data_IF_729463473684
#
_entry.id   IF_729463473684
#
_cell.length_a   1.000
_cell.length_b   1.000
_cell.length_c   1.000
_cell.angle_alpha   90.00
_cell.angle_beta   90.00
_cell.angle_gamma   90.00
#
_symmetry.space_group_name_H-M   'P 1'
#
loop_
_entity.id
_entity.type
_entity.pdbx_description
1 polymer ?
#
# COMPACT_ATOMS: atom_id res chain seq x y z
N UNK A 1 -9.45 -3.27 16.84
CA UNK A 1 -9.69 -3.29 15.56
C UNK A 1 -10.43 -1.70 15.33
N UNK A 2 -11.10 -1.39 16.30
CA UNK A 2 -11.58 -0.12 16.81
C UNK A 2 -10.97 1.14 16.32
N UNK A 3 -9.38 1.00 16.50
CA UNK A 3 -8.85 2.24 16.81
C UNK A 3 -8.28 2.35 15.42
N UNK A 4 -8.45 1.49 14.11
CA UNK A 4 -8.12 2.02 12.42
C UNK A 4 -9.14 2.38 12.18
N UNK A 5 -10.57 2.58 12.84
CA UNK A 5 -11.86 3.69 12.19
C UNK A 5 -11.35 4.46 12.38
N UNK A 6 -10.51 5.77 13.49
CA UNK A 6 -10.27 6.95 13.63
C UNK A 6 -9.80 7.53 12.22
N UNK A 7 -10.28 8.76 12.38
CA UNK A 7 -9.87 9.79 10.92
C UNK A 7 -8.31 10.17 10.63
N UNK A 8 -7.81 9.74 11.85
CA UNK A 8 -6.13 9.63 11.66
C UNK A 8 -5.93 9.05 10.92
N UNK A 9 -6.15 7.52 10.58
CA UNK A 9 -6.13 6.29 9.67
C UNK A 9 -6.79 6.44 8.52
N UNK A 10 -7.43 7.71 8.08
CA UNK A 10 -8.27 7.54 6.96
C UNK A 10 -7.42 8.62 6.02
N UNK A 11 -7.56 8.30 5.14
CA UNK A 11 -7.44 8.74 3.59
C UNK A 11 -8.62 8.87 2.43
N UNK A 12 -9.21 10.19 2.00
CA UNK A 12 -9.74 9.93 0.84
C UNK A 12 -9.76 9.13 -0.41
N UNK A 13 -10.51 7.85 -0.74
CA UNK A 13 -9.80 7.04 -1.58
C UNK A 13 -11.19 6.63 -2.54
N UNK A 14 -10.14 6.21 -4.11
CA UNK A 14 -11.47 5.60 -4.99
C UNK A 14 -12.13 4.31 -4.67
N UNK A 15 -13.20 4.20 -4.51
CA UNK A 15 -14.28 3.18 -3.49
C UNK A 15 -14.19 2.07 -4.60
N UNK A 16 -14.97 2.01 -5.89
CA UNK A 16 -14.97 1.08 -6.90
C UNK A 16 -13.71 0.93 -7.53
N UNK A 17 -13.13 -0.11 -7.74
CA UNK A 17 -11.85 -0.44 -8.65
C UNK A 17 -10.69 0.25 -7.61
N UNK A 18 -10.56 0.54 -6.31
CA UNK A 18 -9.46 0.98 -6.11
C UNK A 18 -9.37 0.27 -4.81
N UNK A 19 -10.08 0.81 -3.27
CA UNK A 19 -10.40 0.64 -2.11
C UNK A 19 -10.90 -0.57 -1.89
N UNK A 20 -11.83 -0.59 -2.84
CA UNK A 20 -12.96 -1.89 -2.27
C UNK A 20 -12.40 -3.36 -3.22
N UNK A 21 -11.39 -3.49 -4.03
CA UNK A 21 -10.58 -4.08 -4.97
C UNK A 21 -9.52 -4.38 -5.15
N UNK A 22 -8.69 -3.47 -6.05
CA UNK A 22 -6.56 -3.67 -5.88
C UNK A 22 -6.61 -3.66 -4.35
N UNK A 23 -6.73 -2.51 -4.12
CA UNK A 23 -5.97 -1.93 -2.56
C UNK A 23 -6.08 -3.24 -1.81
N UNK A 24 -7.35 -3.82 -1.30
CA UNK A 24 -7.53 -4.64 -0.67
C UNK A 24 -7.19 -6.08 -0.95
N UNK A 25 -7.31 -6.59 -2.26
CA UNK A 25 -6.76 -7.37 -2.77
C UNK A 25 -4.60 -7.34 -2.35
N UNK A 26 -4.12 -6.49 -2.39
CA UNK A 26 -2.94 -5.87 -1.92
C UNK A 26 -2.89 -5.47 -0.49
N UNK A 27 -3.63 -5.14 0.35
CA UNK A 27 -3.65 -5.60 2.02
C UNK A 27 -3.54 -7.16 2.08
N UNK A 28 -4.53 -8.28 1.48
CA UNK A 28 -4.38 -9.54 1.25
C UNK A 28 -3.01 -9.88 0.99
N UNK A 29 -2.37 -10.33 -0.12
CA UNK A 29 -1.10 -9.79 -0.66
C UNK A 29 0.03 -9.93 1.49
N UNK A 30 -0.17 -8.96 1.51
CA UNK A 30 0.69 -8.09 2.52
C UNK A 30 0.10 -9.40 3.81
N UNK A 31 -0.92 -9.60 3.94
CA UNK A 31 -1.53 -10.61 5.09
C UNK A 31 -0.94 -12.01 5.07
N UNK A 32 -0.66 -12.25 3.49
CA UNK A 32 -0.40 -14.01 3.15
C UNK A 32 1.11 -13.49 3.46
N UNK A 33 2.17 -13.04 3.54
CA UNK A 33 3.08 -12.30 4.09
C UNK A 33 3.72 -13.07 4.85
N UNK A 34 2.73 -13.38 6.08
CA UNK A 34 3.22 -13.95 7.63
C UNK A 34 3.59 -15.49 7.19
N UNK A 35 2.54 -16.43 6.44
CA UNK A 35 3.07 -17.65 5.86
C UNK A 35 4.09 -17.87 5.87
N UNK A 36 5.21 -17.00 4.92
CA UNK A 36 6.56 -17.21 4.82
C UNK A 36 7.67 -16.78 5.71
N UNK A 37 7.23 -15.20 6.18
CA UNK A 37 7.82 -14.61 6.93
C UNK A 37 7.28 -13.80 8.44
N UNK A 38 8.15 -14.54 9.45
CA UNK A 38 7.15 -14.63 10.87
C UNK A 38 7.17 -13.01 11.54
N UNK A 39 7.73 -11.84 11.29
CA UNK A 39 8.06 -10.34 11.21
C UNK A 39 7.50 -9.89 9.67
N UNK A 40 6.44 -9.02 9.79
CA UNK A 40 6.30 -8.29 8.30
C UNK A 40 5.70 -6.93 9.11
N UNK A 41 6.66 -6.00 9.14
CA UNK A 41 6.25 -4.60 9.35
C UNK A 41 5.86 -3.78 7.88
N UNK A 42 4.39 -2.87 8.13
CA UNK A 42 4.24 -2.11 6.61
C UNK A 42 4.27 -0.89 6.91
N UNK A 43 4.79 0.10 6.47
CA UNK A 43 4.33 1.76 5.95
C UNK A 43 3.40 1.84 5.03
N UNK A 44 2.09 2.70 5.33
CA UNK A 44 1.29 3.08 4.12
C UNK A 44 1.13 4.52 4.37
N UNK A 45 0.98 5.32 3.28
CA UNK A 45 1.06 6.64 3.63
C UNK A 45 0.43 7.30 2.13
N UNK A 46 -0.53 8.48 2.11
CA UNK A 46 -0.46 8.77 0.90
C UNK A 46 0.89 9.96 -0.20
N UNK A 47 0.77 10.15 -1.19
CA UNK A 47 1.63 10.57 -1.94
C UNK A 47 0.88 11.90 -2.95
N UNK A 48 1.53 12.77 -2.89
CA UNK A 48 0.85 14.15 -3.89
C UNK A 48 2.10 14.09 -5.04
N UNK A 49 2.31 13.03 -5.99
CA UNK A 49 3.41 13.20 -6.78
C UNK A 49 3.16 14.27 -8.26
N UNK A 50 3.73 15.06 -8.74
CA UNK A 50 3.91 15.98 -9.63
C UNK A 50 3.42 15.47 -11.07
N UNK A 51 2.66 16.16 -11.83
CA UNK A 51 2.38 16.12 -13.49
C UNK A 51 2.93 17.21 -14.42
N UNK A 52 3.57 16.98 -15.45
CA UNK A 52 3.42 18.02 -16.80
C UNK A 52 2.44 18.51 -17.06
N UNK A 53 2.54 19.55 -17.22
CA UNK A 53 1.10 20.61 -17.37
C UNK A 53 1.41 20.51 -18.98
N UNK A 54 0.16 19.59 -19.77
CA UNK A 54 0.31 19.76 -21.36
C UNK A 54 0.37 21.24 -21.64
N UNK A 55 0.18 22.39 -21.13
CA UNK A 55 -0.46 23.62 -21.44
C UNK A 55 1.01 24.37 -21.93
N UNK A 56 1.74 24.10 -20.73
CA UNK A 56 3.14 25.05 -20.51
C UNK A 56 4.23 24.49 -19.97
N UNK A 57 4.25 22.80 -20.09
CA UNK A 57 5.40 21.99 -20.03
C UNK A 57 6.10 22.38 -18.95
N UNK A 58 4.97 22.35 -17.64
CA UNK A 58 5.82 22.74 -16.53
C UNK A 58 5.16 21.70 -15.38
N UNK A 59 6.00 21.24 -14.43
CA UNK A 59 5.82 20.25 -13.39
C UNK A 59 4.98 20.98 -12.37
N UNK A 60 3.55 20.51 -11.92
CA UNK A 60 2.98 20.47 -11.16
C UNK A 60 2.66 19.96 -9.77
N UNK A 61 2.21 20.07 -8.65
CA UNK A 61 1.26 18.99 -7.82
C UNK A 61 0.09 20.00 -7.69
N UNK A 62 -0.69 18.69 -8.38
CA UNK A 62 -2.26 19.23 -8.56
C UNK A 62 -3.52 18.18 -7.89
N UNK A 63 -4.12 18.62 -6.63
CA UNK A 63 -5.00 17.29 -5.65
C UNK A 63 -6.43 18.11 -5.47
N UNK A 64 -7.01 17.34 -5.13
CA UNK A 64 -8.70 18.49 -4.95
C UNK A 64 -8.68 17.71 -3.47
N UNK A 65 -9.16 18.83 -2.89
CA UNK A 65 -9.46 19.12 -1.71
C UNK A 65 -11.21 19.14 -1.22
N UNK A 66 -11.14 18.33 -0.06
CA UNK A 66 -12.66 18.00 -0.34
C UNK A 66 -13.43 18.64 1.68
N UNK A 67 -14.56 18.75 2.01
CA UNK A 67 -14.84 19.46 3.02
C UNK A 67 -15.36 21.04 2.66
N UNK A 68 -15.98 21.37 3.91
CA UNK A 68 -16.67 22.67 4.00
C UNK A 68 -16.44 23.52 5.46
N UNK A 69 -14.92 23.93 5.35
CA UNK A 69 -14.36 24.61 4.13
C UNK A 69 -13.76 23.75 3.17
N UNK A 70 -12.61 23.93 2.89
CA UNK A 70 -12.13 22.69 2.28
C UNK A 70 -10.81 22.36 3.07
N UNK A 71 -10.54 20.80 3.51
CA UNK A 71 -9.04 21.12 4.88
C UNK A 71 -9.52 19.44 4.42
N UNK A 72 -9.40 18.47 3.55
CA UNK A 72 -9.24 17.06 3.51
C UNK A 72 -8.65 17.29 1.94
N UNK A 73 -7.51 16.44 2.06
CA UNK A 73 -6.47 16.72 0.89
C UNK A 73 -6.94 14.81 -0.03
N UNK A 74 -7.01 15.19 -1.25
CA UNK A 74 -7.86 13.67 -1.84
C UNK A 74 -6.07 13.52 -2.71
N UNK A 75 -5.07 12.30 -2.13
CA UNK A 75 -4.10 11.68 -2.26
C UNK A 75 -4.32 11.20 -3.95
N UNK A 76 -2.93 11.83 -4.68
CA UNK A 76 -2.80 11.75 -6.25
C UNK A 76 -2.23 9.62 -6.01
N UNK A 77 -2.03 9.33 -5.21
CA UNK A 77 -1.31 7.90 -4.97
C UNK A 77 -1.06 7.73 -3.87
N UNK A 78 -0.84 6.26 -3.51
CA UNK A 78 -0.67 5.75 -2.23
C UNK A 78 0.58 4.92 -1.75
N UNK A 79 1.49 4.94 -1.05
CA UNK A 79 2.51 3.46 -1.12
C UNK A 79 2.40 2.91 -0.04
N UNK A 80 3.17 1.62 0.19
CA UNK A 80 3.35 0.55 1.04
C UNK A 80 4.79 0.49 0.86
N UNK A 81 5.32 0.60 1.73
CA UNK A 81 6.63 0.10 2.23
C UNK A 81 7.17 -1.24 2.79
N UNK A 82 7.06 -2.31 2.61
CA UNK A 82 7.16 -3.56 3.42
C UNK A 82 8.63 -3.71 4.15
N UNK A 83 8.50 -4.24 4.68
CA UNK A 83 9.35 -5.39 5.51
C UNK A 83 9.33 -6.50 6.28
N UNK A 84 10.07 -6.91 5.48
CA UNK A 84 9.40 -9.20 5.91
C UNK A 84 10.94 -9.48 6.60
N UNK A 85 10.71 -9.83 7.95
CA UNK A 85 12.06 -10.35 8.55
C UNK A 85 11.92 -12.16 8.72
N UNK A 86 12.96 -12.72 8.53
CA UNK A 86 13.21 -14.09 8.47
C UNK A 86 13.07 -14.56 9.68
N UNK A 87 13.08 -13.45 10.73
CA UNK A 87 13.28 -14.11 12.62
C UNK A 87 14.57 -14.60 12.97
N UNK A 88 15.45 -14.09 12.32
CA UNK A 88 16.81 -14.47 12.56
C UNK A 88 17.64 -13.46 13.08
N UNK A 89 18.24 -13.20 14.56
CA UNK A 89 18.45 -12.07 15.19
C UNK A 89 19.76 -11.66 14.00
N UNK A 90 20.24 -10.73 13.23
CA UNK A 90 20.77 -10.58 12.33
C UNK A 90 20.32 -10.99 10.90
N UNK A 91 19.80 -11.52 10.68
CA UNK A 91 18.56 -11.84 9.59
C UNK A 91 18.76 -11.02 8.44
N UNK A 92 18.16 -11.65 6.97
CA UNK A 92 18.06 -10.76 6.01
C UNK A 92 16.44 -9.88 6.61
N UNK A 93 16.25 -8.94 5.49
CA UNK A 93 15.59 -8.57 5.41
C UNK A 93 14.58 -8.20 3.85
N UNK A 94 13.85 -9.11 3.55
CA UNK A 94 12.78 -8.61 2.22
C UNK A 94 12.19 -7.33 2.28
N UNK A 95 12.62 -5.80 1.25
CA UNK A 95 11.93 -5.23 1.29
C UNK A 95 11.29 -5.32 -0.16
N UNK A 96 10.19 -4.54 0.05
CA UNK A 96 9.29 -4.09 -1.12
C UNK A 96 8.93 -2.51 -0.74
N UNK A 97 8.57 -1.57 -1.89
CA UNK A 97 7.98 -0.84 -1.70
C UNK A 97 7.41 -0.15 -3.01
N UNK A 98 5.96 0.37 -3.22
CA UNK A 98 5.15 0.05 -4.07
C UNK A 98 4.30 1.66 -4.28
N UNK A 99 3.74 1.97 -5.20
CA UNK A 99 3.24 3.10 -5.40
C UNK A 99 2.37 3.09 -6.42
N UNK A 100 0.84 3.07 -5.71
CA UNK A 100 -0.44 2.79 -6.49
C UNK A 100 -1.13 4.37 -7.16
N UNK A 101 -1.66 4.73 -7.88
CA UNK A 101 -2.30 5.59 -8.37
C UNK A 101 -3.70 5.32 -7.56
N UNK A 102 -4.33 6.88 -7.14
CA UNK A 102 -5.62 7.06 -5.88
C UNK A 102 -6.77 6.67 -7.38
N UNK A 103 -6.69 5.93 -8.31
CA UNK A 103 -8.15 5.60 -9.34
C UNK A 103 -8.17 4.11 -9.86
N UNK A 104 -9.12 3.77 -10.57
CA UNK A 104 -9.59 2.56 -10.51
C UNK A 104 -8.28 1.56 -11.50
N UNK A 105 -7.92 0.44 -10.70
CA UNK A 105 -6.54 -0.27 -11.27
C UNK A 105 -7.66 -1.39 -11.86
N UNK A 106 -6.92 -2.65 -12.77
CA UNK A 106 -8.16 -3.77 -13.32
C UNK A 106 -7.33 -4.51 -12.53
N UNK A 107 -7.97 -5.82 -11.85
CA UNK A 107 -7.28 -6.69 -11.01
C UNK A 107 -5.95 -7.73 -12.41
N UNK A 108 -6.26 -7.60 -13.41
CA UNK A 108 -5.31 -8.43 -14.25
C UNK A 108 -3.94 -7.39 -14.28
N UNK A 109 -3.60 -6.47 -13.65
CA UNK A 109 -2.50 -5.49 -13.70
C UNK A 109 -1.36 -6.28 -12.53
N UNK A 110 -0.37 -6.81 -12.53
CA UNK A 110 0.63 -7.00 -12.01
C UNK A 110 0.83 -6.56 -10.93
N UNK A 111 0.54 -6.71 -9.79
CA UNK A 111 1.67 -5.67 -8.41
C UNK A 111 2.99 -5.33 -8.40
N UNK A 112 3.33 -6.16 -9.21
CA UNK A 112 4.97 -5.50 -10.13
C UNK A 112 5.31 -4.34 -10.41
N UNK A 113 4.09 -4.09 -11.54
CA UNK A 113 3.98 -2.95 -12.15
C UNK A 113 4.24 -1.81 -11.23
N UNK A 114 3.74 -1.90 -9.85
CA UNK A 114 3.43 -0.71 -8.76
C UNK A 114 5.05 -0.60 -8.32
N UNK A 115 5.56 -2.29 -8.78
CA UNK A 115 7.21 -1.89 -7.32
C UNK A 115 8.21 -0.53 -8.07
N UNK A 116 8.38 -0.07 -6.91
CA UNK A 116 9.83 0.75 -7.02
C UNK A 116 10.67 0.82 -5.68
N UNK A 117 11.99 1.18 -5.99
CA UNK A 117 13.27 1.51 -4.88
C UNK A 117 12.31 1.74 -4.28
N UNK A 118 13.22 1.35 -2.87
CA UNK A 118 12.66 2.53 -1.30
C UNK A 118 13.04 4.01 -1.82
N UNK A 119 13.97 3.82 -2.23
CA UNK A 119 14.64 5.76 -2.27
C UNK A 119 14.04 6.70 -3.34
N UNK A 120 12.75 5.72 -4.00
CA UNK A 120 11.64 6.49 -4.86
C UNK A 120 10.32 6.64 -4.16
N UNK A 121 10.16 6.31 -2.92
CA UNK A 121 9.01 6.38 -2.00
C UNK A 121 9.51 7.74 -1.07
N UNK A 122 10.54 7.26 -0.54
CA UNK A 122 11.75 8.40 -0.18
C UNK A 122 11.74 10.01 -0.14
N UNK A 123 11.95 9.58 -1.81
CA UNK A 123 12.20 10.91 -2.07
C UNK A 123 11.37 12.09 -2.83
N UNK A 124 9.79 10.92 -2.98
CA UNK A 124 8.41 11.15 -3.23
C UNK A 124 7.73 12.42 -1.43
N UNK A 125 7.62 11.20 -0.65
CA UNK A 125 7.22 11.58 0.30
C UNK A 125 8.20 12.41 1.58
N UNK A 126 9.48 12.76 1.42
CA UNK A 126 10.02 13.20 2.45
C UNK A 126 10.48 12.47 3.45
N UNK A 127 10.05 11.29 3.70
CA UNK A 127 10.10 10.63 4.50
C UNK A 127 11.68 9.67 4.63
N UNK A 128 12.14 8.56 5.59
CA UNK A 128 13.63 7.47 5.36
C UNK A 128 12.72 6.37 6.26
N UNK A 129 12.51 5.47 5.49
CA UNK A 129 12.25 3.85 6.01
C UNK A 129 13.27 3.28 6.56
N UNK A 130 14.38 3.00 5.71
CA UNK A 130 15.22 2.09 5.96
C UNK A 130 16.51 2.12 6.61
N UNK A 131 16.95 3.47 7.45
CA UNK A 131 18.14 3.73 8.05
C UNK A 131 18.49 3.16 8.97
N UNK A 132 17.87 2.69 9.57
CA UNK A 132 18.58 1.54 10.55
C UNK A 132 19.03 0.02 9.80
N UNK A 133 18.56 -0.10 8.89
CA UNK A 133 18.95 -1.34 8.64
C UNK A 133 20.12 -1.82 7.04
N UNK A 134 21.45 -2.03 7.61
CA UNK A 134 22.36 -1.77 6.69
C UNK A 134 22.17 -2.85 5.26
N UNK A 135 22.49 -1.95 4.43
CA UNK A 135 21.93 -2.57 3.12
C UNK A 135 22.81 -4.19 2.82
N UNK A 136 23.31 -4.45 3.11
CA UNK A 136 24.06 -5.59 3.44
C UNK A 136 22.50 -6.87 3.43
N UNK A 137 22.02 -6.29 4.56
CA UNK A 137 21.16 -7.09 4.39
C UNK A 137 19.87 -6.84 3.72
N UNK A 138 19.51 -6.13 2.87
CA UNK A 138 18.74 -5.72 2.41
C UNK A 138 18.34 -6.89 1.04
N UNK A 139 17.24 -7.19 1.15
CA UNK A 139 16.78 -7.81 -0.04
C UNK A 139 15.64 -7.51 -0.89
N UNK A 140 15.08 -7.92 -2.11
CA UNK A 140 14.42 -7.52 -2.80
C UNK A 140 13.06 -8.33 -2.55
N UNK A 141 12.17 -8.09 -2.03
CA UNK A 141 10.64 -8.83 -1.87
C UNK A 141 10.69 -9.54 -3.32
N UNK A 142 10.13 -8.90 -3.95
CA UNK A 142 9.52 -9.82 -5.27
C UNK A 142 10.42 -10.45 -6.24
N UNK A 143 11.61 -10.40 -5.26
CA UNK A 143 13.02 -11.57 -6.05
C UNK A 143 12.50 -12.59 -5.25
N UNK A 144 12.45 -12.47 -3.56
CA UNK A 144 12.20 -13.70 -3.16
C UNK A 144 11.16 -14.04 -3.13
N UNK A 145 10.24 -13.53 -3.29
CA UNK A 145 8.61 -14.52 -3.77
C UNK A 145 8.24 -14.00 -4.44
N UNK A 146 6.99 -14.89 -5.28
CA UNK A 146 6.17 -14.19 -6.28
C UNK A 146 5.05 -13.17 -5.56
N UNK A 147 5.23 -12.02 -6.08
CA UNK A 147 4.42 -10.78 -5.39
C UNK A 147 3.02 -10.84 -6.61
N UNK A 148 2.40 -11.53 -6.32
CA UNK A 148 1.17 -11.75 -7.08
C UNK A 148 -0.28 -11.42 -5.85
N UNK A 149 -1.23 -10.47 -6.45
CA UNK A 149 -2.68 -10.79 -5.75
C UNK A 149 -3.24 -11.65 -6.45
N UNK A 150 -4.13 -12.57 -5.14
CA UNK A 150 -4.92 -13.71 -5.54
C UNK A 150 -6.50 -13.30 -5.16
N UNK A 151 -7.20 -13.15 -6.37
CA UNK A 151 -8.42 -12.58 -5.68
C UNK A 151 -9.96 -13.75 -5.72
N UNK A 152 -9.28 -14.80 -6.17
CA UNK A 152 -10.62 -15.66 -6.06
C UNK A 152 -10.90 -16.15 -5.10
N UNK A 153 -9.83 -16.47 -4.11
CA UNK A 153 -9.39 -16.84 -2.82
C UNK A 153 -9.97 -15.73 -1.61
N UNK A 154 -9.68 -14.42 -1.98
CA UNK A 154 -9.97 -12.68 -1.65
C UNK A 154 -11.40 -13.11 -1.40
N UNK A 155 -12.19 -13.22 -2.44
CA UNK A 155 -13.87 -13.19 -3.26
C UNK A 155 -14.41 -13.87 -1.94
N UNK A 156 -13.82 -15.25 -1.88
CA UNK A 156 -14.56 -16.45 -1.01
C UNK A 156 -14.07 -16.01 0.34
N UNK A 157 -12.93 -15.60 0.78
CA UNK A 157 -12.95 -15.13 2.48
C UNK A 157 -13.89 -14.46 2.80
N UNK A 158 -13.97 -13.08 1.73
CA UNK A 158 -14.98 -11.68 1.93
C UNK A 158 -16.35 -12.37 2.20
N UNK A 159 -17.10 -13.26 1.54
CA UNK A 159 -18.18 -14.16 1.69
C UNK A 159 -18.36 -15.32 3.10
N UNK A 160 -17.28 -15.50 3.33
CA UNK A 160 -17.04 -16.17 4.68
C UNK A 160 -17.20 -14.90 5.88
N UNK A 161 -16.84 -13.78 5.93
CA UNK A 161 -16.80 -13.19 6.53
C UNK A 161 -18.15 -12.52 7.14
N UNK A 162 -18.85 -12.14 5.52
CA UNK A 162 -20.33 -11.34 5.59
C UNK A 162 -20.93 -12.17 6.30
N UNK A 163 -20.86 -13.66 6.38
CA UNK A 163 -22.05 -14.79 7.00
C UNK A 163 -21.79 -14.61 9.01
N UNK A 164 -20.96 -13.89 9.47
CA UNK A 164 -20.83 -13.71 10.70
C UNK A 164 -22.09 -13.14 10.94
N UNK A 165 -22.90 -14.44 12.46
CA UNK A 165 -24.30 -14.45 12.83
C UNK A 165 -24.13 -12.87 13.71
N UNK A 166 -25.21 -12.22 14.34
CA UNK A 166 -25.01 -11.01 14.93
C UNK A 166 -25.14 -11.86 16.34
N UNK A 167 -24.45 -10.35 17.72
CA UNK A 167 -24.43 -11.07 18.82
C UNK A 167 -25.48 -11.89 19.52
N UNK A 168 -25.50 -12.58 19.87
CA UNK A 168 -26.56 -13.32 20.98
C UNK A 168 -26.55 -12.29 22.25
N UNK A 169 -27.57 -11.62 22.35
CA UNK A 169 -27.87 -10.86 23.90
C UNK A 169 -27.74 -12.03 24.92
#
# INVERSE_FOLDING_TARGET
MDDTFFLSNMCPQVGEGFNRDYWAHFEDFCRRLTVQYPSVRIVTGPLYLPRKDPVDDKWYVKYEMIGSPPSVAVPTHFYKVIFAEDGNVGGNVAIGAFVLPNARISNDKPLTDFEVPVEAVERASGLEFATKLPVQRRRRLCADMTCALVIKEYADRQKAFGKGAPPKS
#
